data_IF_371619424885
#
_entry.id   IF_371619424885
#
_cell.length_a   1.000
_cell.length_b   1.000
_cell.length_c   1.000
_cell.angle_alpha   90.00
_cell.angle_beta   90.00
_cell.angle_gamma   90.00
#
_symmetry.space_group_name_H-M   'P 1'
#
loop_
_entity.id
_entity.type
_entity.pdbx_description
1 polymer ?
#
# COMPACT_ATOMS: atom_id res chain seq x y z
N UNK A 1 23.38 -35.98 -3.17
CA UNK A 1 23.89 -35.11 -2.16
C UNK A 1 23.57 -33.53 -2.48
N UNK A 2 22.64 -32.29 -2.04
CA UNK A 2 21.63 -31.41 -2.39
C UNK A 2 22.80 -30.55 -2.54
N UNK A 3 23.18 -30.02 -3.77
CA UNK A 3 24.58 -28.83 -3.69
C UNK A 3 23.43 -27.50 -3.68
N UNK A 4 22.79 -27.24 -3.05
CA UNK A 4 21.96 -25.59 -2.63
C UNK A 4 23.15 -25.49 -1.86
N UNK A 5 23.41 -24.04 -2.54
CA UNK A 5 24.32 -23.07 -1.36
C UNK A 5 23.84 -22.65 -0.39
N UNK A 6 23.96 -23.04 1.07
CA UNK A 6 23.24 -22.77 2.54
C UNK A 6 23.56 -20.97 2.65
N UNK A 7 22.52 -20.29 2.12
CA UNK A 7 22.45 -18.83 2.45
C UNK A 7 22.60 -18.33 3.41
N UNK A 8 23.77 -18.80 4.29
CA UNK A 8 24.51 -18.06 5.05
C UNK A 8 24.68 -16.64 5.53
N UNK A 9 24.04 -16.03 4.53
CA UNK A 9 23.89 -14.23 5.04
C UNK A 9 23.52 -14.10 5.91
N UNK A 10 24.40 -14.09 6.72
CA UNK A 10 23.65 -13.62 8.19
C UNK A 10 24.33 -11.73 7.65
N UNK A 11 23.53 -10.68 8.44
CA UNK A 11 23.84 -9.19 8.01
C UNK A 11 25.37 -8.99 7.48
N UNK A 12 25.72 -8.16 6.28
CA UNK A 12 27.04 -8.09 5.78
C UNK A 12 27.87 -7.50 7.06
N UNK A 13 26.80 -6.79 8.25
CA UNK A 13 27.82 -6.52 9.26
C UNK A 13 28.07 -7.79 9.86
N UNK A 14 27.41 -8.12 10.55
CA UNK A 14 27.70 -10.05 11.32
C UNK A 14 29.00 -10.50 10.22
N UNK A 15 29.25 -10.48 9.41
CA UNK A 15 30.23 -11.30 8.26
C UNK A 15 31.58 -10.75 8.55
N UNK A 16 31.88 -9.24 8.62
CA UNK A 16 33.01 -8.86 8.87
C UNK A 16 33.10 -8.60 9.85
N UNK A 17 32.05 -9.00 11.01
CA UNK A 17 32.59 -8.74 12.58
C UNK A 17 33.21 -10.24 13.03
N UNK A 18 32.32 -11.32 11.73
CA UNK A 18 33.23 -12.45 12.28
C UNK A 18 34.68 -12.70 11.80
N UNK A 19 34.68 -12.10 10.53
CA UNK A 19 36.20 -12.26 9.73
C UNK A 19 37.36 -11.41 10.60
N UNK A 20 36.90 -10.24 11.17
CA UNK A 20 37.15 -9.18 12.31
C UNK A 20 38.01 -10.50 13.28
N UNK A 21 37.06 -11.12 14.26
CA UNK A 21 37.20 -11.73 15.18
C UNK A 21 38.12 -12.98 15.24
N UNK A 22 38.13 -13.38 13.88
CA UNK A 22 38.90 -14.73 13.66
C UNK A 22 39.90 -14.54 12.90
N UNK A 23 40.15 -13.37 12.48
CA UNK A 23 41.63 -12.66 11.85
C UNK A 23 42.28 -12.23 13.42
N UNK A 24 42.03 -11.66 14.15
CA UNK A 24 42.50 -11.39 15.79
C UNK A 24 42.77 -12.42 16.19
N UNK A 25 42.07 -13.49 16.76
CA UNK A 25 42.45 -14.78 17.06
C UNK A 25 43.80 -15.31 16.26
N UNK A 26 43.57 -15.30 15.06
CA UNK A 26 44.58 -15.53 14.30
C UNK A 26 46.19 -15.01 14.39
N UNK A 27 46.16 -13.47 14.25
CA UNK A 27 46.95 -12.64 14.86
C UNK A 27 47.42 -12.76 15.81
N UNK A 28 47.19 -13.14 16.99
CA UNK A 28 47.52 -13.35 18.45
C UNK A 28 47.92 -14.41 18.37
N UNK A 29 47.57 -15.36 17.99
CA UNK A 29 48.13 -16.90 17.31
C UNK A 29 49.22 -16.67 17.04
N UNK A 30 49.41 -15.91 15.72
CA UNK A 30 50.52 -15.96 15.06
C UNK A 30 52.13 -15.13 15.91
N UNK A 31 51.61 -14.45 16.70
CA UNK A 31 52.73 -13.50 17.54
C UNK A 31 53.23 -14.36 18.25
N UNK A 32 52.26 -15.01 19.28
CA UNK A 32 52.95 -16.48 20.08
C UNK A 32 53.60 -17.29 19.63
N UNK A 33 53.36 -18.07 18.49
CA UNK A 33 53.88 -18.96 17.57
C UNK A 33 53.33 -20.28 17.90
N UNK A 34 53.48 -21.16 16.71
CA UNK A 34 52.40 -22.15 16.83
C UNK A 34 53.44 -23.29 17.97
N UNK A 35 53.93 -23.39 18.60
CA UNK A 35 54.74 -24.18 19.95
C UNK A 35 54.10 -23.41 21.44
N UNK A 36 53.30 -24.32 21.69
CA UNK A 36 52.82 -23.82 23.41
C UNK A 36 54.18 -24.08 24.31
N UNK A 37 54.95 -22.86 24.42
CA UNK A 37 55.29 -22.97 25.46
C UNK A 37 54.80 -22.94 26.77
N UNK A 38 54.81 -23.86 27.63
CA UNK A 38 54.06 -23.60 29.45
C UNK A 38 54.27 -22.03 30.16
N UNK A 39 53.79 -21.79 30.13
CA UNK A 39 52.98 -20.88 31.32
C UNK A 39 55.11 -20.01 31.81
N UNK A 40 55.74 -20.29 31.27
CA UNK A 40 56.75 -19.21 31.68
C UNK A 40 57.38 -18.10 30.74
N UNK A 41 56.43 -17.23 30.16
CA UNK A 41 56.31 -15.78 29.18
C UNK A 41 56.73 -15.18 30.48
N UNK A 42 57.86 -14.54 30.40
CA UNK A 42 57.90 -13.03 30.59
C UNK A 42 57.17 -11.95 31.09
N UNK A 43 57.10 -11.42 31.71
CA UNK A 43 55.87 -10.42 31.65
C UNK A 43 56.27 -9.31 30.34
N UNK A 44 57.63 -9.28 30.00
CA UNK A 44 57.72 -8.65 28.87
C UNK A 44 57.49 -8.62 28.18
N UNK A 45 57.89 -10.02 27.68
CA UNK A 45 57.07 -10.39 26.04
C UNK A 45 55.76 -10.29 26.02
N UNK A 46 55.35 -10.73 27.12
CA UNK A 46 53.61 -10.85 26.79
C UNK A 46 53.35 -9.33 26.55
N UNK A 47 53.84 -7.98 26.96
CA UNK A 47 53.48 -6.96 26.79
C UNK A 47 53.43 -6.77 25.85
N UNK A 48 54.75 -7.01 25.24
CA UNK A 48 55.61 -6.63 23.48
C UNK A 48 54.39 -7.11 22.74
N UNK A 49 53.91 -8.64 22.51
CA UNK A 49 52.87 -9.10 21.67
C UNK A 49 51.95 -8.69 22.28
N UNK A 50 51.17 -8.12 23.12
CA UNK A 50 49.70 -7.28 23.33
C UNK A 50 50.08 -6.02 22.87
N UNK A 51 50.71 -4.83 22.74
CA UNK A 51 51.08 -3.82 22.06
C UNK A 51 51.01 -4.23 20.27
N UNK A 52 51.87 -5.26 19.79
CA UNK A 52 51.23 -5.63 18.65
C UNK A 52 50.44 -5.82 18.20
N UNK A 53 49.63 -7.15 18.96
CA UNK A 53 48.54 -7.06 18.30
C UNK A 53 47.28 -5.91 18.83
N UNK A 54 47.62 -5.01 19.35
CA UNK A 54 46.71 -4.08 19.55
C UNK A 54 46.99 -2.89 18.42
N UNK A 55 48.19 -3.21 17.74
CA UNK A 55 48.16 -2.30 16.93
C UNK A 55 47.31 -2.68 15.50
N UNK A 56 48.16 -4.21 15.14
CA UNK A 56 47.06 -5.11 14.58
C UNK A 56 45.76 -4.84 14.01
N UNK A 57 44.89 -4.45 15.19
CA UNK A 57 43.58 -4.72 16.00
C UNK A 57 43.16 -3.49 15.43
N UNK A 58 43.60 -2.57 15.12
CA UNK A 58 43.29 -1.30 14.97
C UNK A 58 43.55 -0.74 13.03
N UNK A 59 44.27 -1.21 12.49
CA UNK A 59 44.57 -2.02 11.02
C UNK A 59 43.32 -2.83 10.86
N UNK A 60 43.04 -3.66 11.63
CA UNK A 60 41.97 -4.69 11.03
C UNK A 60 40.39 -3.70 10.87
N UNK A 61 40.54 -3.10 12.34
CA UNK A 61 39.41 -2.33 12.33
C UNK A 61 38.76 -1.33 10.88
N UNK A 62 39.92 -0.28 11.02
CA UNK A 62 39.96 0.62 10.42
C UNK A 62 39.65 0.12 8.76
N UNK A 63 40.32 -0.79 8.21
CA UNK A 63 39.79 -1.69 7.11
C UNK A 63 38.27 -2.24 6.96
N UNK A 64 38.07 -2.90 8.43
CA UNK A 64 36.83 -4.09 8.13
C UNK A 64 35.59 -2.35 7.87
N UNK A 65 35.81 -1.38 8.59
CA UNK A 65 34.77 0.02 8.59
C UNK A 65 34.62 0.10 7.12
N UNK A 66 35.59 0.39 6.42
CA UNK A 66 35.26 0.78 5.25
C UNK A 66 34.58 -0.40 4.34
N UNK A 67 34.95 -1.42 4.38
CA UNK A 67 34.66 -2.77 3.76
C UNK A 67 33.32 -2.42 4.34
N UNK A 68 32.82 -2.63 5.38
CA UNK A 68 31.78 -2.18 5.42
C UNK A 68 31.06 -1.23 4.82
N UNK A 69 31.43 -0.24 4.82
CA UNK A 69 31.15 1.00 4.13
C UNK A 69 30.36 0.62 2.96
N UNK A 70 31.48 -0.06 2.30
CA UNK A 70 31.49 0.06 0.83
C UNK A 70 30.56 -1.15 0.29
N UNK A 71 29.88 -2.12 1.05
CA UNK A 71 29.57 -3.27 0.95
C UNK A 71 28.01 -2.76 1.52
N UNK A 72 27.78 -1.84 1.99
CA UNK A 72 26.29 -1.08 2.69
C UNK A 72 25.99 -0.42 1.09
N UNK A 73 26.67 0.45 0.62
CA UNK A 73 26.48 1.39 -0.38
C UNK A 73 26.00 0.56 -1.66
N UNK A 74 27.00 -0.28 -1.93
CA UNK A 74 26.99 -1.22 -3.14
C UNK A 74 25.33 -1.88 -2.86
N UNK A 75 25.40 -2.36 -1.69
CA UNK A 75 23.87 -3.43 -1.60
C UNK A 75 23.00 -2.06 -1.63
N UNK A 76 23.13 -0.92 -1.41
CA UNK A 76 21.92 0.38 -1.68
C UNK A 76 21.64 0.45 -3.05
N UNK A 77 22.93 0.07 -3.84
CA UNK A 77 22.89 0.61 -5.17
C UNK A 77 22.35 -0.50 -5.77
N UNK A 78 21.95 -1.71 -5.59
CA UNK A 78 21.63 -3.17 -6.16
C UNK A 78 22.78 -3.75 -6.73
N UNK A 79 24.16 -3.36 -6.51
CA UNK A 79 25.28 -4.11 -6.85
C UNK A 79 25.84 -5.18 -6.47
N UNK A 80 24.97 -6.34 -6.19
CA UNK A 80 25.51 -7.36 -5.43
C UNK A 80 26.17 -8.43 -5.85
N UNK A 81 26.98 -8.12 -7.33
CA UNK A 81 27.88 -8.69 -7.64
C UNK A 81 29.23 -8.08 -7.64
N UNK A 82 29.04 -6.78 -7.31
CA UNK A 82 30.07 -6.02 -6.77
C UNK A 82 30.46 -6.15 -5.20
N UNK A 83 29.81 -6.65 -4.70
CA UNK A 83 29.87 -6.69 -3.20
C UNK A 83 30.65 -8.15 -2.71
N UNK A 84 31.16 -8.88 -3.69
CA UNK A 84 31.33 -10.16 -3.58
C UNK A 84 33.05 -10.25 -3.72
N UNK A 85 33.10 -9.36 -4.73
CA UNK A 85 34.84 -8.20 -5.30
C UNK A 85 35.19 -7.97 -4.22
N UNK A 86 34.65 -6.92 -3.40
CA UNK A 86 35.12 -5.90 -1.75
C UNK A 86 35.21 -7.08 -0.97
N UNK A 87 34.31 -8.16 -0.36
CA UNK A 87 34.22 -9.30 -0.06
C UNK A 87 35.72 -9.76 0.10
N UNK A 88 36.27 -10.24 -1.16
CA UNK A 88 36.99 -10.75 -1.68
C UNK A 88 38.55 -10.11 -1.15
N UNK A 89 38.74 -8.84 -1.53
CA UNK A 89 39.61 -7.93 -1.31
C UNK A 89 40.39 -8.04 0.09
N UNK A 90 38.96 -7.63 1.36
CA UNK A 90 39.13 -7.77 2.69
C UNK A 90 39.25 -9.38 3.05
N UNK A 91 39.19 -10.16 2.36
CA UNK A 91 39.61 -11.27 2.84
C UNK A 91 41.01 -11.35 2.83
N UNK A 92 41.41 -11.13 1.44
CA UNK A 92 42.73 -10.62 0.99
C UNK A 92 43.55 -10.37 1.72
N UNK A 93 43.20 -8.79 2.19
CA UNK A 93 44.01 -8.23 3.67
C UNK A 93 44.36 -8.96 4.68
N UNK A 94 43.01 -9.89 5.40
CA UNK A 94 42.82 -9.87 6.58
C UNK A 94 44.15 -11.34 6.70
N UNK A 95 44.19 -11.82 5.31
CA UNK A 95 45.68 -12.91 5.34
C UNK A 95 46.71 -12.22 5.44
N UNK A 96 46.73 -10.91 4.60
CA UNK A 96 48.25 -10.56 4.64
C UNK A 96 48.78 -9.84 6.42
N UNK A 97 47.41 -9.65 6.73
CA UNK A 97 47.82 -9.29 7.73
C UNK A 97 48.20 -10.27 9.16
N UNK A 98 47.85 -11.26 9.06
CA UNK A 98 48.00 -12.60 9.89
C UNK A 98 50.00 -12.93 9.61
N UNK A 99 50.26 -12.99 7.78
CA UNK A 99 51.36 -13.64 7.65
C UNK A 99 52.27 -12.27 7.95
N UNK A 100 51.68 -11.04 8.25
CA UNK A 100 52.91 -9.88 8.80
C UNK A 100 53.08 -10.39 10.56
N UNK A 101 51.75 -10.77 10.99
CA UNK A 101 51.92 -11.34 12.64
C UNK A 101 52.86 -12.14 12.50
N UNK A 102 52.82 -13.63 11.96
CA UNK A 102 53.77 -14.44 12.25
C UNK A 102 55.42 -14.05 11.80
N UNK A 103 55.56 -13.40 10.34
CA UNK A 103 56.88 -12.69 10.70
C UNK A 103 57.36 -12.05 11.75
N UNK A 104 55.90 -11.43 12.10
CA UNK A 104 57.02 -10.01 13.44
C UNK A 104 56.53 -11.17 14.63
N UNK A 105 56.29 -12.13 14.91
CA UNK A 105 56.42 -13.06 16.14
C UNK A 105 57.41 -14.00 16.16
N UNK A 106 57.86 -14.37 14.94
CA UNK A 106 59.14 -14.83 14.61
C UNK A 106 60.72 -14.13 15.20
N UNK A 107 60.44 -12.65 14.34
CA UNK A 107 61.01 -11.19 15.27
C UNK A 107 61.31 -11.12 16.78
N UNK A 108 60.31 -11.06 17.67
CA UNK A 108 60.11 -10.68 18.74
C UNK A 108 60.93 -11.94 19.49
N UNK A 109 60.60 -13.60 19.01
CA UNK A 109 61.20 -14.65 19.75
C UNK A 109 62.67 -14.51 19.56
N UNK A 110 63.19 -14.02 18.37
CA UNK A 110 64.74 -14.04 18.45
C UNK A 110 65.64 -12.55 19.41
N UNK A 111 65.06 -11.76 19.48
CA UNK A 111 65.43 -10.89 20.45
C UNK A 111 65.51 -11.48 21.79
N UNK A 112 64.39 -12.41 22.17
CA UNK A 112 64.34 -12.85 23.40
C UNK A 112 65.82 -13.85 23.65
N UNK A 113 65.49 -14.69 22.73
CA UNK A 113 66.67 -15.63 22.69
C UNK A 113 68.55 -15.54 22.47
N UNK A 114 68.59 -14.01 22.12
CA UNK A 114 69.79 -13.38 21.63
C UNK A 114 70.00 -12.95 23.69
N UNK A 115 69.04 -12.70 24.47
CA UNK A 115 69.50 -12.25 26.10
C UNK A 115 69.69 -13.03 26.96
N UNK A 116 69.98 -14.47 26.56
CA UNK A 116 69.78 -15.65 27.35
C UNK A 116 71.26 -15.96 27.33
N UNK A 117 72.39 -15.39 26.08
CA UNK A 117 73.50 -16.30 26.15
C UNK A 117 74.89 -15.29 26.59
N UNK A 118 74.51 -14.16 27.05
CA UNK A 118 75.68 -13.60 27.71
C UNK A 118 75.59 -13.57 29.28
N UNK A 119 75.86 -14.86 29.69
CA UNK A 119 75.92 -14.62 30.91
C UNK A 119 76.55 -16.21 31.59
N UNK A 120 77.79 -16.35 31.34
CA UNK A 120 78.69 -16.73 31.79
C UNK A 120 80.48 -17.33 31.59
N UNK A 121 81.25 -16.93 32.12
CA UNK A 121 82.65 -17.63 32.09
C UNK A 121 83.50 -16.79 32.49
N UNK A 122 83.78 -16.86 33.68
CA UNK A 122 85.44 -16.52 34.72
C UNK A 122 85.53 -17.54 35.65
N UNK A 123 87.16 -17.50 35.83
CA UNK A 123 88.00 -18.00 36.73
C UNK A 123 88.03 -19.34 36.42
N UNK A 124 89.19 -20.36 37.42
CA UNK A 124 90.36 -20.37 36.92
C UNK A 124 91.47 -21.11 38.22
N UNK A 125 92.34 -21.79 37.60
CA UNK A 125 93.65 -22.27 38.04
C UNK A 125 93.57 -23.22 39.28
N UNK A 126 94.52 -24.80 38.95
CA UNK A 126 95.65 -25.20 39.03
C UNK A 126 96.11 -25.27 41.00
N UNK A 127 96.13 -26.90 40.60
CA UNK A 127 97.95 -27.28 40.96
C UNK A 127 98.21 -28.47 41.85
N UNK A 128 99.43 -29.16 41.60
CA UNK A 128 100.17 -30.24 42.40
C UNK A 128 100.59 -31.16 42.09
N UNK A 129 101.94 -31.01 42.20
CA UNK A 129 102.74 -32.35 41.54
C UNK A 129 103.89 -32.03 42.59
N UNK A 130 104.67 -32.92 42.84
CA UNK A 130 105.52 -33.69 43.93
C UNK A 130 106.49 -33.16 43.99
N UNK A 131 107.71 -33.32 44.92
CA UNK A 131 108.75 -34.55 44.27
C UNK A 131 110.60 -33.55 45.20
N UNK A 132 110.97 -34.64 45.88
CA UNK A 132 112.29 -34.37 46.19
C UNK A 132 113.15 -33.74 47.02
N UNK A 133 113.03 -34.16 48.54
CA UNK A 133 113.46 -33.75 49.53
C UNK A 133 114.78 -34.48 50.77
N UNK A 134 114.34 -35.71 49.95
CA UNK A 134 114.54 -37.08 51.16
C UNK A 134 116.18 -37.52 51.20
N UNK A 135 116.98 -36.96 50.98
CA UNK A 135 118.55 -37.57 50.97
C UNK A 135 119.37 -36.00 51.64
N UNK A 136 118.99 -35.07 52.38
CA UNK A 136 119.77 -34.28 53.30
C UNK A 136 119.44 -34.62 54.13
N UNK A 137 117.89 -35.11 54.37
CA UNK A 137 117.38 -35.47 55.84
C UNK A 137 118.08 -36.45 56.77
N UNK A 138 118.74 -37.20 56.48
CA UNK A 138 119.28 -38.47 57.52
C UNK A 138 120.23 -37.98 58.25
N UNK A 139 121.46 -36.76 57.56
CA UNK A 139 122.61 -36.51 58.59
C UNK A 139 122.27 -35.73 59.44
N UNK A 140 121.31 -34.19 58.96
CA UNK A 140 120.62 -33.55 60.01
C UNK A 140 120.29 -34.17 61.09
N UNK A 141 119.49 -35.01 60.61
CA UNK A 141 118.38 -35.91 61.76
C UNK A 141 119.44 -36.37 62.57
N UNK A 142 120.32 -36.37 63.30
CA UNK A 142 120.58 -36.87 64.47
C UNK A 142 120.94 -35.90 65.37
N UNK A 143 121.12 -34.83 64.75
CA UNK A 143 121.69 -33.37 66.31
C UNK A 143 120.28 -32.29 66.33
N UNK A 144 119.23 -32.81 64.84
CA UNK A 144 118.00 -32.27 64.61
C UNK A 144 117.14 -33.17 65.90
N UNK A 145 117.62 -34.56 65.89
CA UNK A 145 116.32 -35.52 66.82
C UNK A 145 116.58 -34.81 68.52
N UNK A 146 117.64 -34.58 69.21
CA UNK A 146 117.44 -34.18 70.14
C UNK A 146 117.45 -32.74 70.43
N UNK A 147 117.35 -31.81 69.60
CA UNK A 147 116.05 -30.77 69.38
C UNK A 147 114.89 -30.65 68.95
N UNK A 148 114.40 -31.92 67.97
CA UNK A 148 113.21 -32.40 67.89
C UNK A 148 112.51 -32.83 69.05
N UNK A 149 113.38 -33.60 69.60
CA UNK A 149 112.60 -33.81 71.21
C UNK A 149 112.36 -33.04 72.34
N UNK A 150 113.37 -31.89 71.96
CA UNK A 150 112.79 -30.85 72.95
C UNK A 150 111.73 -29.93 72.19
N UNK A 151 111.55 -29.68 71.33
CA UNK A 151 110.58 -29.01 70.24
C UNK A 151 109.92 -29.62 70.29
N UNK A 152 109.53 -31.03 70.16
CA UNK A 152 108.30 -31.73 70.28
C UNK A 152 107.78 -31.87 71.33
N UNK A 153 108.68 -31.62 72.55
CA UNK A 153 108.01 -31.38 74.23
C UNK A 153 107.61 -30.00 74.46
N UNK A 154 107.63 -29.33 73.23
CA UNK A 154 107.20 -27.37 73.55
C UNK A 154 106.28 -27.58 72.84
N UNK A 155 106.04 -28.77 71.45
CA UNK A 155 104.95 -28.38 70.47
C UNK A 155 104.23 -29.08 70.68
N UNK A 156 104.19 -30.20 71.40
CA UNK A 156 102.86 -31.14 72.29
C UNK A 156 102.70 -30.50 73.72
N UNK A 157 103.08 -29.41 73.99
CA UNK A 157 102.56 -28.28 75.06
C UNK A 157 101.98 -27.00 74.54
N UNK A 158 102.28 -26.62 72.90
CA UNK A 158 101.86 -25.78 71.94
C UNK A 158 100.39 -26.33 71.61
N UNK A 159 100.49 -27.88 71.32
CA UNK A 159 99.35 -28.79 70.62
C UNK A 159 98.33 -28.94 71.99
N UNK A 160 98.49 -29.42 72.79
CA UNK A 160 97.55 -29.54 74.03
C UNK A 160 96.76 -28.00 74.09
N UNK A 161 97.84 -26.87 73.97
CA UNK A 161 97.15 -25.44 74.45
C UNK A 161 95.85 -25.31 72.88
N UNK A 162 96.39 -25.87 71.75
CA UNK A 162 95.99 -25.42 70.09
C UNK A 162 94.87 -26.34 70.51
N UNK A 163 95.28 -28.08 70.51
CA UNK A 163 93.78 -28.53 70.76
C UNK A 163 93.03 -27.99 71.45
N UNK A 164 92.97 -27.93 73.07
CA UNK A 164 92.14 -27.15 73.92
C UNK A 164 91.49 -25.76 73.30
N UNK A 165 92.00 -25.25 72.92
CA UNK A 165 91.85 -23.89 71.39
C UNK A 165 90.77 -24.29 70.11
N UNK A 166 91.38 -25.49 69.94
CA UNK A 166 90.48 -26.10 68.62
C UNK A 166 89.43 -26.70 69.41
N UNK A 167 89.07 -27.43 70.54
CA UNK A 167 88.15 -27.60 71.34
C UNK A 167 87.26 -26.74 71.87
N UNK A 168 87.46 -25.58 72.36
CA UNK A 168 86.93 -24.47 72.71
C UNK A 168 86.01 -24.03 71.33
N UNK A 169 86.31 -23.81 70.14
CA UNK A 169 86.19 -22.89 69.11
C UNK A 169 85.38 -24.15 68.55
N UNK A 170 85.69 -25.46 68.11
CA UNK A 170 84.79 -26.37 67.99
C UNK A 170 83.32 -26.87 69.07
N UNK A 171 83.79 -26.44 69.97
CA UNK A 171 82.06 -26.15 71.12
C UNK A 171 81.00 -24.62 70.70
N UNK A 172 81.98 -23.52 70.40
CA UNK A 172 81.62 -22.42 69.97
C UNK A 172 80.58 -22.65 68.41
N UNK A 173 81.58 -23.02 67.84
CA UNK A 173 81.12 -23.56 66.23
C UNK A 173 79.84 -24.70 66.02
N UNK A 174 79.99 -25.70 66.90
CA UNK A 174 78.49 -26.82 66.99
C UNK A 174 77.79 -25.92 67.73
N UNK A 175 77.73 -24.94 68.70
CA UNK A 175 76.71 -24.13 68.92
C UNK A 175 76.13 -22.97 68.63
N UNK A 176 76.67 -22.63 68.41
CA UNK A 176 76.27 -21.54 66.62
C UNK A 176 76.12 -22.05 65.65
N UNK A 177 75.98 -23.06 64.93
CA UNK A 177 75.85 -23.77 64.37
C UNK A 177 74.10 -24.66 64.48
N UNK A 178 74.38 -25.04 65.43
CA UNK A 178 73.06 -25.58 66.24
C UNK A 178 71.96 -24.22 66.43
N UNK A 179 71.80 -23.20 66.78
CA UNK A 179 71.55 -22.25 67.21
C UNK A 179 70.60 -21.52 65.29
N UNK A 180 71.56 -21.36 64.36
CA UNK A 180 71.23 -21.64 63.27
C UNK A 180 69.97 -22.46 62.55
N UNK A 181 70.15 -23.77 62.81
CA UNK A 181 69.43 -25.20 62.31
C UNK A 181 68.32 -24.84 63.47
N UNK A 182 68.22 -24.85 64.74
CA UNK A 182 66.93 -24.06 65.42
C UNK A 182 66.24 -22.99 64.62
N UNK A 183 66.50 -22.18 64.16
CA UNK A 183 66.35 -20.59 63.65
C UNK A 183 65.61 -21.19 62.13
N UNK A 184 66.29 -21.86 61.40
CA UNK A 184 65.78 -22.11 60.51
C UNK A 184 64.62 -23.23 60.41
N UNK A 185 64.72 -23.92 61.22
CA UNK A 185 63.78 -24.98 61.85
C UNK A 185 62.26 -23.84 62.42
N UNK A 186 62.25 -23.32 62.63
CA UNK A 186 61.05 -22.24 62.96
C UNK A 186 60.99 -21.73 61.78
N UNK A 187 61.38 -20.98 61.18
CA UNK A 187 61.54 -20.69 59.59
C UNK A 187 60.57 -21.39 58.70
N UNK A 188 61.13 -22.43 58.70
CA UNK A 188 60.18 -23.71 58.06
C UNK A 188 58.94 -23.84 58.55
N UNK A 189 59.00 -24.31 59.84
CA UNK A 189 57.00 -24.10 60.42
C UNK A 189 56.27 -22.77 59.96
N UNK A 190 56.75 -21.72 60.34
CA UNK A 190 56.38 -20.77 60.19
C UNK A 190 55.74 -21.05 58.56
N UNK A 191 56.92 -21.29 57.84
CA UNK A 191 56.57 -21.12 55.97
C UNK A 191 55.41 -21.95 55.73
N UNK A 192 55.56 -23.70 56.59
CA UNK A 192 54.54 -24.70 56.12
C UNK A 192 52.99 -23.86 56.82
N UNK A 193 53.18 -23.14 58.00
CA UNK A 193 51.89 -22.27 58.28
C UNK A 193 51.33 -21.47 56.75
N UNK A 194 51.91 -20.88 56.84
CA UNK A 194 51.72 -20.09 55.49
C UNK A 194 51.10 -20.98 53.70
N UNK A 195 52.01 -21.71 53.74
CA UNK A 195 51.69 -22.69 52.83
C UNK A 195 50.40 -23.03 52.59
N UNK A 196 49.42 -23.50 54.31
CA UNK A 196 48.26 -24.11 54.79
C UNK A 196 47.37 -23.10 54.48
N UNK A 197 47.50 -22.30 55.03
CA UNK A 197 46.43 -20.64 54.64
C UNK A 197 46.39 -20.23 53.57
N UNK A 198 47.82 -20.26 52.53
CA UNK A 198 47.48 -20.48 50.74
C UNK A 198 46.87 -21.85 50.67
N UNK A 199 46.82 -22.56 50.83
CA UNK A 199 45.90 -24.15 50.27
C UNK A 199 44.68 -23.56 50.43
N UNK A 200 44.02 -23.12 51.47
CA UNK A 200 42.45 -22.93 52.52
C UNK A 200 41.95 -21.79 51.80
N UNK A 201 43.00 -21.02 51.01
CA UNK A 201 42.36 -19.63 50.30
C UNK A 201 42.36 -20.09 49.04
N UNK A 202 43.24 -20.84 48.05
CA UNK A 202 43.03 -21.87 46.82
C UNK A 202 41.56 -22.45 46.82
N UNK A 203 41.20 -22.98 47.68
CA UNK A 203 40.13 -23.75 48.24
C UNK A 203 38.85 -22.90 47.91
N UNK A 204 38.68 -22.28 48.80
CA UNK A 204 37.65 -21.05 49.01
C UNK A 204 37.34 -20.56 47.41
N UNK A 205 38.59 -20.13 46.46
CA UNK A 205 38.86 -19.29 45.36
C UNK A 205 37.73 -20.19 44.49
N UNK A 206 38.32 -21.98 44.38
CA UNK A 206 38.08 -22.91 43.75
C UNK A 206 36.64 -23.50 44.03
N UNK A 207 35.75 -22.95 44.89
CA UNK A 207 34.34 -23.40 45.26
C UNK A 207 33.51 -22.32 45.21
N UNK A 208 33.93 -21.02 44.83
CA UNK A 208 33.56 -19.60 44.08
C UNK A 208 33.25 -19.72 42.38
N UNK A 209 34.89 -20.16 42.31
CA UNK A 209 35.08 -20.16 40.91
C UNK A 209 33.64 -21.20 40.65
N UNK A 210 33.63 -22.36 40.92
CA UNK A 210 32.61 -23.56 40.73
C UNK A 210 30.81 -22.91 40.65
N UNK A 211 31.02 -22.29 41.61
CA UNK A 211 29.81 -21.95 41.46
C UNK A 211 29.54 -20.70 40.43
N UNK A 212 30.10 -19.68 40.53
CA UNK A 212 30.30 -18.76 39.16
C UNK A 212 30.10 -19.51 37.75
N UNK A 213 31.16 -20.73 37.85
CA UNK A 213 31.04 -21.36 36.38
C UNK A 213 29.01 -21.79 36.13
N UNK A 214 28.82 -22.35 37.28
CA UNK A 214 27.17 -22.73 37.11
C UNK A 214 26.44 -21.80 37.22
N UNK A 215 26.09 -20.94 37.53
CA UNK A 215 25.41 -19.53 37.27
C UNK A 215 25.51 -19.09 35.81
N UNK A 216 26.44 -19.67 35.25
CA UNK A 216 26.98 -19.21 33.89
C UNK A 216 26.39 -20.07 32.95
N UNK A 217 26.20 -21.10 33.27
CA UNK A 217 25.43 -22.67 32.38
C UNK A 217 24.41 -22.27 32.69
N UNK A 218 23.75 -21.97 33.70
CA UNK A 218 22.03 -21.84 33.82
C UNK A 218 21.54 -20.63 33.41
N UNK A 219 22.43 -19.30 33.36
CA UNK A 219 22.28 -18.04 32.06
C UNK A 219 22.26 -18.63 30.70
N UNK A 220 23.41 -19.18 30.10
CA UNK A 220 23.11 -19.89 28.92
C UNK A 220 22.53 -20.59 28.61
N UNK A 221 21.53 -21.51 29.67
CA UNK A 221 20.08 -22.55 29.30
C UNK A 221 19.30 -21.48 28.76
N UNK A 222 18.95 -20.44 29.79
CA UNK A 222 18.08 -19.62 30.16
C UNK A 222 17.88 -18.80 28.61
N UNK A 223 19.08 -17.85 28.31
CA UNK A 223 19.42 -17.11 26.63
C UNK A 223 18.69 -18.14 25.76
N UNK A 224 19.76 -19.76 25.45
CA UNK A 224 19.01 -20.69 24.48
C UNK A 224 17.57 -20.64 24.73
N UNK A 225 17.10 -20.89 25.73
CA UNK A 225 15.42 -20.78 25.35
C UNK A 225 14.52 -19.37 25.19
N UNK A 226 15.34 -18.51 25.58
CA UNK A 226 14.71 -17.38 24.89
C UNK A 226 15.16 -16.92 23.30
N UNK A 227 15.95 -17.40 22.93
CA UNK A 227 16.41 -17.27 21.76
C UNK A 227 15.43 -18.14 20.60
N UNK A 228 14.86 -19.20 21.33
CA UNK A 228 14.10 -20.10 21.05
C UNK A 228 12.70 -19.46 20.79
N UNK A 229 12.63 -19.38 21.86
CA UNK A 229 11.08 -18.12 21.48
C UNK A 229 10.97 -17.30 20.82
N UNK A 230 12.27 -16.23 20.63
CA UNK A 230 12.35 -15.60 19.69
C UNK A 230 12.33 -16.13 18.22
N UNK A 231 12.79 -17.15 17.89
CA UNK A 231 12.59 -17.77 16.50
C UNK A 231 11.27 -17.74 16.41
N UNK A 232 10.61 -18.66 17.12
CA UNK A 232 9.71 -18.89 17.02
C UNK A 232 8.35 -17.88 16.56
N UNK A 233 8.79 -16.89 17.48
CA UNK A 233 7.84 -15.73 17.41
C UNK A 233 8.23 -14.79 15.77
N UNK A 234 9.26 -15.02 15.41
CA UNK A 234 9.42 -13.92 14.10
C UNK A 234 9.10 -14.97 13.41
N UNK A 235 9.32 -16.46 13.15
CA UNK A 235 8.54 -17.49 12.32
C UNK A 235 6.69 -17.21 12.43
N UNK A 236 6.19 -17.34 13.30
CA UNK A 236 4.95 -16.86 13.58
C UNK A 236 4.13 -15.50 12.81
N UNK A 237 5.33 -14.30 13.11
CA UNK A 237 5.09 -13.23 12.42
C UNK A 237 5.08 -13.33 10.83
N UNK A 238 5.68 -14.30 10.51
CA UNK A 238 6.00 -14.44 8.91
C UNK A 238 4.60 -14.77 8.67
N UNK A 239 4.34 -16.10 8.81
CA UNK A 239 3.18 -17.13 8.23
C UNK A 239 2.20 -15.56 8.59
N UNK A 240 1.55 -15.17 9.78
CA UNK A 240 0.78 -14.22 9.71
C UNK A 240 0.74 -13.27 9.14
N UNK A 241 1.55 -12.90 7.93
CA UNK A 241 2.35 -11.51 7.31
C UNK A 241 1.41 -12.50 5.99
N UNK A 242 1.96 -13.13 5.81
CA UNK A 242 1.39 -14.10 4.27
C UNK A 242 0.22 -14.49 3.92
N UNK A 243 -0.57 -14.67 5.99
CA UNK A 243 -1.69 -15.30 5.70
C UNK A 243 -2.49 -13.59 5.17
N UNK A 244 -2.33 -12.30 6.04
CA UNK A 244 -2.72 -11.71 5.67
C UNK A 244 -2.53 -10.93 4.55
N UNK A 245 -1.31 -10.97 3.67
CA UNK A 245 -1.25 -10.89 2.30
C UNK A 245 -2.71 -11.29 1.13
N UNK A 246 -2.34 -12.93 1.53
CA UNK A 246 -3.20 -13.90 0.64
C UNK A 246 -4.87 -13.23 0.77
N UNK A 247 -5.00 -12.38 2.38
CA UNK A 247 -6.18 -12.26 2.57
C UNK A 247 -6.52 -10.59 1.89
N UNK A 248 -5.86 -10.33 1.62
CA UNK A 248 -5.93 -8.56 0.93
C UNK A 248 -5.83 -8.87 -0.37
N UNK A 249 -5.02 -9.71 -0.86
CA UNK A 249 -5.37 -9.85 -2.63
C UNK A 249 -6.96 -10.68 -2.70
N UNK A 250 -7.02 -11.40 -1.57
CA UNK A 250 -8.27 -12.06 -2.00
C UNK A 250 -9.76 -10.83 -2.18
N UNK A 251 -9.77 -9.69 -1.29
CA UNK A 251 -10.70 -8.34 -1.33
C UNK A 251 -10.23 -8.08 -1.77
N UNK A 252 -9.25 -7.43 -2.64
CA UNK A 252 -8.83 -6.66 -3.73
C UNK A 252 -9.42 -7.31 -4.97
N UNK A 253 -9.85 -8.74 -5.16
CA UNK A 253 -10.28 -9.31 -6.32
C UNK A 253 -11.84 -9.36 -6.14
N UNK A 254 -12.03 -9.33 -5.07
CA UNK A 254 -13.31 -9.44 -4.47
C UNK A 254 -13.90 -7.93 -4.81
N UNK A 255 -13.30 -6.77 -4.43
CA UNK A 255 -13.57 -5.28 -5.18
C UNK A 255 -13.60 -5.12 -6.21
N UNK A 256 -12.84 -5.55 -7.46
CA UNK A 256 -12.36 -5.35 -8.99
C UNK A 256 -13.56 -6.46 -9.26
N UNK A 257 -14.26 -7.45 -8.72
CA UNK A 257 -15.48 -7.88 -9.24
C UNK A 257 -16.60 -7.35 -9.12
N UNK A 258 -17.11 -6.37 -7.93
CA UNK A 258 -17.98 -5.44 -7.22
C UNK A 258 -17.63 -4.32 -8.13
N UNK A 259 -17.00 -4.04 -8.33
CA UNK A 259 -16.62 -2.70 -9.34
C UNK A 259 -17.29 -2.68 -10.78
N UNK A 260 -16.93 -3.73 -11.43
CA UNK A 260 -17.58 -4.56 -12.41
C UNK A 260 -18.86 -4.71 -12.73
N UNK A 261 -19.45 -5.42 -11.68
CA UNK A 261 -21.04 -5.84 -11.77
C UNK A 261 -21.66 -4.32 -11.31
N UNK A 262 -21.14 -3.23 -10.48
CA UNK A 262 -21.57 -1.99 -10.19
C UNK A 262 -21.86 -1.41 -11.88
N UNK A 263 -20.84 -1.55 -12.38
CA UNK A 263 -20.50 -0.30 -13.82
C UNK A 263 -21.44 -0.76 -14.47
N UNK A 264 -21.96 -2.53 -14.77
CA UNK A 264 -22.59 -2.91 -15.29
C UNK A 264 -24.45 -2.44 -15.03
N UNK A 265 -24.18 -2.69 -13.80
CA UNK A 265 -25.45 -2.24 -13.09
C UNK A 265 -25.93 -0.73 -14.19
N UNK A 266 -25.13 0.41 -13.79
CA UNK A 266 -25.19 1.47 -13.63
C UNK A 266 -25.39 1.82 -15.52
N UNK A 267 -24.45 1.30 -16.33
CA UNK A 267 -24.87 1.38 -17.42
C UNK A 267 -26.38 0.25 -18.14
N UNK A 268 -26.71 -0.26 -17.43
CA UNK A 268 -28.07 -0.69 -17.61
C UNK A 268 -29.72 0.23 -17.43
N UNK A 269 -28.92 0.83 -15.84
CA UNK A 269 -30.13 2.04 -15.51
C UNK A 269 -30.29 3.04 -16.99
N UNK A 270 -28.84 3.48 -16.98
CA UNK A 270 -28.10 4.70 -18.01
C UNK A 270 -29.13 4.94 -19.08
N UNK A 271 -29.28 3.17 -19.75
CA UNK A 271 -30.10 2.65 -21.03
C UNK A 271 -31.30 2.42 -20.57
N UNK A 272 -31.96 2.21 -19.90
CA UNK A 272 -33.47 2.61 -19.57
C UNK A 272 -33.91 3.82 -19.27
N UNK A 273 -33.35 4.44 -18.75
CA UNK A 273 -33.14 6.04 -18.06
C UNK A 273 -33.67 6.91 -19.33
N UNK A 274 -32.58 6.41 -20.63
CA UNK A 274 -32.77 7.46 -21.86
C UNK A 274 -33.75 6.54 -22.58
N UNK A 275 -34.01 5.32 -22.89
CA UNK A 275 -35.28 4.45 -23.55
C UNK A 275 -36.46 5.35 -22.87
N UNK A 276 -36.58 5.68 -21.64
CA UNK A 276 -38.06 6.38 -21.40
C UNK A 276 -38.01 7.57 -21.32
N UNK A 277 -36.47 8.28 -21.50
CA UNK A 277 -36.98 9.73 -22.23
C UNK A 277 -37.20 9.62 -23.73
N UNK A 278 -37.17 8.91 -24.66
CA UNK A 278 -37.45 8.54 -25.81
C UNK A 278 -38.64 8.24 -25.63
N UNK A 279 -39.68 7.42 -25.04
CA UNK A 279 -41.17 7.27 -24.83
C UNK A 279 -41.93 8.18 -24.25
N UNK A 280 -41.20 8.67 -23.20
CA UNK A 280 -41.75 10.16 -22.92
C UNK A 280 -41.61 11.34 -24.01
N UNK A 281 -40.70 11.69 -24.50
CA UNK A 281 -40.77 12.36 -25.98
C UNK A 281 -42.04 11.98 -27.09
N UNK A 282 -41.83 10.98 -27.39
CA UNK A 282 -42.70 10.40 -28.57
C UNK A 282 -44.37 10.40 -28.22
N UNK A 283 -44.68 10.82 -26.55
CA UNK A 283 -46.32 10.82 -25.86
C UNK A 283 -46.18 11.84 -25.99
N UNK A 284 -45.32 13.14 -25.77
CA UNK A 284 -45.49 14.59 -25.91
C UNK A 284 -45.95 14.82 -27.64
N UNK A 285 -45.16 14.30 -28.45
CA UNK A 285 -45.28 14.49 -29.51
C UNK A 285 -46.89 14.32 -30.25
N UNK A 286 -47.16 13.20 -29.63
CA UNK A 286 -48.65 12.47 -30.19
C UNK A 286 -49.54 13.23 -29.19
N UNK A 287 -49.36 14.06 -27.87
CA UNK A 287 -50.30 15.01 -27.63
C UNK A 287 -50.59 16.31 -28.44
N UNK A 288 -49.18 17.00 -28.49
CA UNK A 288 -49.38 18.10 -29.76
C UNK A 288 -49.84 17.64 -31.03
N UNK A 289 -49.62 16.90 -31.41
CA UNK A 289 -50.73 16.56 -32.67
C UNK A 289 -51.84 16.39 -32.42
N UNK A 290 -52.15 15.84 -31.20
CA UNK A 290 -53.50 15.27 -30.93
C UNK A 290 -54.37 16.91 -30.43
N UNK A 291 -53.67 18.28 -29.87
CA UNK A 291 -53.83 19.29 -29.16
C UNK A 291 -54.27 19.91 -31.05
N UNK A 292 -53.38 19.83 -31.72
CA UNK A 292 -53.50 20.74 -33.21
C UNK A 292 -55.06 20.14 -34.03
N UNK A 293 -55.34 18.55 -33.87
CA UNK A 293 -56.45 18.22 -33.88
C UNK A 293 -57.38 18.50 -33.82
N UNK A 294 -58.07 18.68 -32.03
CA UNK A 294 -58.56 19.31 -31.52
C UNK A 294 -59.38 20.84 -31.33
N UNK A 295 -57.92 21.78 -31.35
CA UNK A 295 -57.81 22.91 -32.20
C UNK A 295 -58.94 22.83 -33.71
N UNK A 296 -58.45 22.02 -34.71
CA UNK A 296 -58.70 22.21 -35.81
C UNK A 296 -61.01 21.99 -36.20
N UNK A 297 -61.06 20.95 -35.14
CA UNK A 297 -62.14 20.36 -35.08
C UNK A 297 -63.15 21.78 -33.84
N UNK A 298 -62.44 22.15 -33.61
CA UNK A 298 -63.26 23.01 -32.73
C UNK A 298 -63.27 24.78 -33.53
N UNK A 299 -62.55 24.84 -34.26
CA UNK A 299 -62.58 25.97 -35.24
C UNK A 299 -63.99 25.49 -36.46
N UNK A 300 -63.71 24.02 -36.75
CA UNK A 300 -65.28 23.40 -37.48
C UNK A 300 -66.39 23.91 -36.63
N UNK A 301 -66.77 22.84 -35.85
CA UNK A 301 -67.49 23.31 -34.79
C UNK A 301 -68.16 24.64 -34.76
N UNK A 302 -67.13 25.83 -34.59
CA UNK A 302 -67.67 27.35 -34.99
C UNK A 302 -68.29 27.41 -35.72
N UNK A 303 -67.30 27.11 -36.93
CA UNK A 303 -67.92 27.07 -38.69
C UNK A 303 -69.37 26.89 -38.91
N UNK A 304 -69.42 25.11 -38.32
CA UNK A 304 -70.97 24.96 -38.42
C UNK A 304 -72.08 25.37 -37.40
N UNK A 305 -71.42 26.21 -36.33
CA UNK A 305 -72.76 26.75 -35.73
C UNK A 305 -73.23 28.15 -36.26
N UNK A 306 -71.58 28.79 -36.85
CA UNK A 306 -72.05 30.00 -37.50
C UNK A 306 -73.42 29.91 -38.63
N UNK A 307 -73.12 28.61 -39.39
CA UNK A 307 -74.08 28.15 -40.51
C UNK A 307 -75.42 28.09 -40.35
N UNK A 308 -75.39 27.38 -39.22
CA UNK A 308 -76.64 27.05 -38.56
C UNK A 308 -77.42 27.99 -37.92
N UNK A 309 -77.11 28.93 -37.41
CA UNK A 309 -77.34 30.48 -36.80
C UNK A 309 -78.38 31.10 -38.37
N UNK A 310 -77.31 31.41 -39.30
CA UNK A 310 -77.28 31.91 -41.00
C UNK A 310 -78.73 31.04 -40.94
N UNK A 311 -78.66 29.51 -42.04
CA UNK A 311 -79.95 28.87 -41.71
C UNK A 311 -81.49 29.03 -41.27
N UNK A 312 -80.92 28.95 -39.89
CA UNK A 312 -81.77 29.39 -39.14
C UNK A 312 -82.70 31.14 -39.27
N UNK A 313 -81.74 31.99 -39.40
CA UNK A 313 -81.74 33.34 -40.12
C UNK A 313 -82.64 33.17 -41.18
N UNK A 314 -82.57 32.08 -42.56
CA UNK A 314 -83.23 31.85 -43.63
C UNK A 314 -84.52 31.28 -43.42
N UNK A 315 -84.60 30.03 -42.03
CA UNK A 315 -85.72 29.71 -41.67
C UNK A 315 -86.67 30.71 -41.46
N UNK A 316 -86.32 31.88 -39.98
CA UNK A 316 -87.25 32.77 -40.20
C UNK A 316 -87.75 33.67 -41.33
N UNK A 317 -86.93 33.94 -42.15
CA UNK A 317 -86.99 35.13 -43.46
C UNK A 317 -88.30 34.33 -44.24
N UNK A 318 -88.32 32.98 -44.46
CA UNK A 318 -88.56 32.05 -45.27
C UNK A 318 -90.29 31.79 -44.54
N UNK A 319 -90.47 31.54 -43.25
CA UNK A 319 -91.47 31.57 -42.58
C UNK A 319 -92.22 32.80 -42.51
N UNK A 320 -91.62 34.36 -42.55
CA UNK A 320 -92.43 35.56 -42.38
C UNK A 320 -92.37 35.94 -44.53
N UNK A 321 -91.80 34.91 -45.43
CA UNK A 321 -92.57 35.56 -46.57
C UNK A 321 -93.53 34.25 -46.71
N UNK A 322 -93.59 33.44 -46.07
CA UNK A 322 -94.89 32.28 -46.33
C UNK A 322 -95.83 32.78 -45.68
N UNK A 323 -95.94 33.55 -44.28
CA UNK A 323 -96.94 34.03 -43.80
C UNK A 323 -97.98 35.93 -45.06
N UNK A 324 -96.43 36.20 -45.24
CA UNK A 324 -96.85 36.90 -46.41
C UNK A 324 -97.21 36.57 -47.66
N UNK A 325 -97.20 35.58 -48.64
CA UNK A 325 -97.80 34.65 -49.62
C UNK A 325 -99.68 34.43 -49.22
N UNK A 326 -99.74 33.80 -47.46
CA UNK A 326 -101.42 33.53 -47.13
C UNK A 326 -101.53 34.36 -46.66
N UNK A 327 -100.81 35.58 -46.68
CA UNK A 327 -102.10 37.08 -47.13
C UNK A 327 -102.67 37.38 -48.18
N UNK A 328 -101.54 37.54 -49.27
CA UNK A 328 -101.98 37.75 -50.73
C UNK A 328 -102.55 36.72 -51.11
N UNK A 329 -102.77 35.33 -51.00
CA UNK A 329 -103.71 34.38 -50.97
C UNK A 329 -105.07 34.84 -50.67
N UNK A 330 -105.27 35.07 -49.40
CA UNK A 330 -106.49 35.60 -49.17
C UNK A 330 -106.99 36.73 -49.50
N UNK A 331 -105.78 38.02 -49.78
CA UNK A 331 -106.55 39.26 -50.98
C UNK A 331 -106.66 38.89 -52.56
N UNK A 332 -106.34 37.46 -53.01
CA UNK A 332 -106.59 37.15 -54.65
C UNK A 332 -108.05 36.42 -54.20
N UNK A 333 -108.56 35.64 -53.56
CA UNK A 333 -109.24 35.07 -52.88
C UNK A 333 -110.37 35.86 -52.80
N UNK A 334 -110.29 37.12 -51.93
CA UNK A 334 -111.27 38.31 -51.90
C UNK A 334 -111.19 39.06 -53.46
N UNK A 335 -110.48 39.39 -54.05
CA UNK A 335 -110.45 39.53 -55.54
C UNK A 335 -111.79 38.91 -56.34
N UNK A 336 -110.94 37.69 -56.14
CA UNK A 336 -111.61 36.93 -57.25
C UNK A 336 -113.17 36.78 -56.96
N UNK A 337 -113.61 36.57 -55.88
CA UNK A 337 -114.79 36.42 -55.21
C UNK A 337 -115.90 37.93 -55.48
N UNK A 338 -115.28 39.09 -55.30
CA UNK A 338 -115.71 40.24 -55.76
C UNK A 338 -115.17 40.25 -57.46
N UNK A 339 -115.17 40.21 -58.32
CA UNK A 339 -114.77 39.44 -59.36
C UNK A 339 -116.09 38.73 -60.49
N UNK A 340 -115.78 37.60 -59.84
CA UNK A 340 -117.30 36.96 -59.14
C UNK A 340 -118.91 37.26 -59.88
N UNK A 341 -118.89 38.27 -58.54
CA UNK A 341 -119.96 39.36 -58.18
C UNK A 341 -120.19 39.96 -58.74
N UNK A 342 -119.10 40.67 -59.84
CA UNK A 342 -118.81 41.68 -61.28
C UNK A 342 -119.36 40.87 -62.04
N UNK A 343 -118.81 40.31 -62.37
CA UNK A 343 -119.03 38.90 -63.47
C UNK A 343 -121.11 39.35 -63.54
N UNK A 344 -121.42 38.34 -61.92
CA UNK A 344 -122.76 37.89 -62.06
C UNK A 344 -123.34 39.37 -62.60
N UNK A 345 -123.17 40.05 -61.80
CA UNK A 345 -123.54 41.64 -62.36
C UNK A 345 -123.89 42.26 -63.30
N UNK A 346 -122.84 42.11 -63.86
CA UNK A 346 -122.96 42.12 -65.66
C UNK A 346 -123.41 41.71 -66.90
N UNK A 347 -123.59 40.02 -65.98
CA UNK A 347 -124.55 38.95 -66.75
C UNK A 347 -125.31 39.18 -66.97
N UNK A 348 -126.41 39.83 -65.54
CA UNK A 348 -127.42 40.66 -64.81
C UNK A 348 -127.59 41.51 -65.89
N UNK A 349 -127.06 42.60 -65.73
CA UNK A 349 -127.36 43.61 -67.26
C UNK A 349 -127.42 43.59 -68.50
N UNK A 350 -126.55 42.46 -68.98
CA UNK A 350 -126.61 41.74 -70.20
C UNK A 350 -127.65 40.95 -70.50
N UNK A 351 -128.26 40.17 -69.53
CA UNK A 351 -129.84 39.63 -69.59
C UNK A 351 -130.82 40.96 -69.48
N UNK A 352 -131.03 41.64 -68.53
CA UNK A 352 -131.85 43.31 -68.67
C UNK A 352 -131.47 43.71 -70.07
N UNK A 353 -131.00 44.10 -70.35
CA UNK A 353 -130.78 44.30 -71.78
C UNK A 353 -130.86 44.47 -73.09
N UNK A 354 -130.93 43.08 -73.14
CA UNK A 354 -131.15 41.95 -74.04
C UNK A 354 -133.10 41.94 -73.76
N UNK A 355 -133.58 42.12 -72.46
CA UNK A 355 -134.79 42.25 -72.05
C UNK A 355 -135.80 43.62 -72.88
N UNK A 356 -134.81 44.46 -72.78
CA UNK A 356 -135.50 45.99 -73.13
C UNK A 356 -135.25 45.64 -74.51
N UNK A 357 -134.23 45.14 -75.27
CA UNK A 357 -134.34 45.18 -76.68
C UNK A 357 -135.58 44.38 -77.42
N UNK A 358 -135.46 43.33 -76.28
CA UNK A 358 -137.15 42.45 -77.19
C UNK A 358 -138.29 43.36 -76.90
N UNK A 359 -138.23 44.17 -75.58
CA UNK A 359 -139.26 44.94 -74.91
C UNK A 359 -139.23 45.59 -76.09
N UNK A 360 -138.35 46.64 -76.71
CA UNK A 360 -138.77 47.74 -77.99
C UNK A 360 -138.71 46.58 -79.30
N UNK A 361 -138.20 45.79 -79.24
CA UNK A 361 -138.36 45.05 -80.75
C UNK A 361 -140.24 44.77 -80.66
N UNK A 362 -140.76 44.38 -79.68
CA UNK A 362 -142.07 44.18 -79.62
C UNK A 362 -143.03 45.36 -79.53
N UNK A 363 -142.52 47.04 -79.14
CA UNK A 363 -142.88 47.81 -79.06
C UNK A 363 -143.03 48.66 -81.02
N UNK A 364 -141.95 48.10 -81.25
CA UNK A 364 -141.86 48.51 -83.06
C UNK A 364 -142.31 47.74 -83.59
N UNK A 365 -142.45 46.49 -83.56
CA UNK A 365 -143.84 45.42 -84.02
C UNK A 365 -144.58 46.36 -83.96
N UNK A 366 -145.36 46.25 -82.90
CA UNK A 366 -146.63 47.34 -82.42
C UNK A 366 -147.13 48.63 -83.24
N UNK A 367 -145.87 48.98 -83.09
CA UNK A 367 -145.62 50.86 -84.34
C UNK A 367 -145.68 50.45 -85.90
N UNK A 368 -145.28 49.24 -86.24
CA UNK A 368 -145.10 48.72 -87.88
C UNK A 368 -146.44 48.34 -88.04
N UNK A 369 -147.34 47.92 -87.05
CA UNK A 369 -148.76 47.32 -87.15
C UNK A 369 -149.78 48.66 -87.32
N UNK A 370 -149.59 49.44 -86.42
CA UNK A 370 -150.31 50.85 -86.63
C UNK A 370 -149.91 51.73 -88.01
N UNK A 371 -148.77 51.56 -88.27
CA UNK A 371 -148.40 51.97 -89.48
C UNK A 371 -149.02 51.39 -90.67
N UNK A 372 -149.19 50.43 -90.21
CA UNK A 372 -149.78 49.35 -91.68
C UNK A 372 -151.12 49.50 -92.20
N UNK A 373 -151.78 49.81 -90.86
CA UNK A 373 -153.78 50.16 -90.48
C UNK A 373 -153.70 51.45 -91.04
N UNK A 374 -152.84 52.67 -90.48
CA UNK A 374 -152.77 54.16 -91.38
C UNK A 374 -152.59 54.43 -92.85
N UNK A 375 -151.43 52.74 -92.96
CA UNK A 375 -151.51 53.14 -94.80
C UNK A 375 -152.58 52.54 -95.68
N UNK A 376 -152.60 51.52 -94.79
CA UNK A 376 -154.26 50.65 -95.36
C UNK A 376 -155.45 51.83 -95.25
N UNK A 377 -155.55 52.87 -94.53
CA UNK A 377 -157.08 53.90 -94.33
C UNK A 377 -156.29 54.82 -95.38
N UNK A 378 -155.75 55.11 -95.55
CA UNK A 378 -155.01 56.37 -96.59
C UNK A 378 -155.20 56.18 -98.25
N UNK A 379 -154.51 54.95 -98.10
CA UNK A 379 -155.42 53.36 -99.64
C UNK A 379 -156.56 53.72 -100.15
N UNK A 380 -157.84 53.60 -98.96
CA UNK A 380 -159.01 53.87 -98.93
C UNK A 380 -159.69 55.04 -99.37
N UNK A 381 -158.43 56.06 -99.43
CA UNK A 381 -159.03 57.47 -99.43
C UNK A 381 -158.74 58.24 -100.96
N UNK A 382 -158.18 57.49 -101.65
CA UNK A 382 -157.54 57.77 -103.10
C UNK A 382 -158.34 57.09 -104.00
N UNK A 383 -159.53 56.11 -103.81
CA UNK A 383 -159.85 55.32 -104.85
C UNK A 383 -161.14 55.58 -104.53
N UNK A 384 -162.08 56.94 -104.19
CA UNK A 384 -163.26 57.51 -104.28
C UNK A 384 -163.69 58.70 -104.75
N UNK A 385 -162.82 59.59 -105.23
CA UNK A 385 -163.03 61.00 -105.66
C UNK A 385 -162.73 61.00 -107.33
N UNK A 386 -162.93 59.68 -108.28
CA UNK A 386 -162.78 60.17 -109.79
C UNK A 386 -164.48 59.66 -110.35
N UNK A 387 -165.64 60.42 -109.91
CA UNK A 387 -166.70 60.93 -110.52
C UNK A 387 -167.04 62.16 -109.88
N UNK A 388 -167.32 63.54 -109.75
CA UNK A 388 -167.97 64.33 -110.50
C UNK A 388 -167.06 65.59 -110.42
N UNK A 389 -167.57 66.81 -111.85
CA UNK A 389 -167.11 68.27 -112.20
C UNK A 389 -166.46 67.72 -112.85
N UNK A 390 -166.31 68.45 -114.57
CA UNK A 390 -167.09 69.07 -115.26
C UNK A 390 -167.69 70.69 -114.60
N UNK A 391 -167.10 71.03 -115.41
CA UNK A 391 -168.06 72.76 -115.77
C UNK A 391 -166.77 73.99 -114.42
N UNK A 392 -165.80 74.62 -115.39
CA UNK A 392 -165.63 75.98 -115.21
C UNK A 392 -164.08 76.19 -115.75
N UNK A 393 -163.63 77.06 -116.56
CA UNK A 393 -162.82 77.77 -116.43
C UNK A 393 -161.09 77.30 -116.95
#
# INVERSE_FOLDING_TARGET
MSSSPVPFVRSTSDTVNYAFARTMFSVEKALRGELFYSNVIESILLNSIRLTADSYKEKVKIEGLKTQNAVERLAKEGKMMEVDSVLYDFHQFLFEIVEEAKIEGSRLRRKDDEVVVEKKEDTVAENGHQMSELISMMTAMKVEMENKMQEMLQELKKLDSAQEDVQKSQEVVADTEYCKLKAMEVQLNEKNEELEELKDTIAKHKTKQSKLTERIEEKSGKLSRLWKMFDDLTEKKYLEGEENKKTVERLREELADSEILLEKSVAWYRKELEESKERELKLIQQMGEKELEVEALKKRVKEEEEKNMEDDELLEKLADSEEEVYKLNEEVDHLNKKMEMMSDSFEKLTREMAQRQKETENELEGVKKELKEAKDELDSIYEEDETDMANFY
#
